data_IF_994627959963
#
_entry.id   IF_994627959963
#
_cell.length_a   1.000
_cell.length_b   1.000
_cell.length_c   1.000
_cell.angle_alpha   90.00
_cell.angle_beta   90.00
_cell.angle_gamma   90.00
#
_symmetry.space_group_name_H-M   'P 1'
#
loop_
_entity.id
_entity.type
_entity.pdbx_description
1 polymer ?
#
# COMPACT_ATOMS: atom_id res chain seq x y z
N UNK A 1 -35.09 35.42 -11.15
CA UNK A 1 -34.09 35.80 -12.93
C UNK A 1 -33.73 34.23 -13.07
N UNK A 2 -33.26 33.53 -14.07
CA UNK A 2 -32.84 32.35 -14.40
C UNK A 2 -31.67 33.11 -14.57
N UNK A 3 -30.52 32.88 -13.90
CA UNK A 3 -29.29 32.79 -14.27
C UNK A 3 -28.69 31.54 -15.96
N UNK A 4 -28.62 32.18 -16.73
CA UNK A 4 -28.27 31.46 -17.79
C UNK A 4 -26.88 31.60 -17.82
N UNK A 5 -26.10 30.51 -16.95
CA UNK A 5 -25.01 29.75 -16.69
C UNK A 5 -24.09 29.29 -17.97
N UNK A 6 -24.30 30.35 -19.36
CA UNK A 6 -24.02 30.35 -20.45
C UNK A 6 -22.47 30.58 -20.44
N UNK A 7 -21.66 29.55 -20.30
CA UNK A 7 -20.07 29.82 -20.44
C UNK A 7 -19.20 29.02 -18.83
N UNK A 8 -19.98 28.49 -18.71
CA UNK A 8 -19.21 27.62 -17.16
C UNK A 8 -19.82 26.94 -16.76
N UNK A 9 -18.82 25.90 -17.89
CA UNK A 9 -19.35 24.28 -18.06
C UNK A 9 -19.45 23.20 -16.38
N UNK A 10 -17.93 24.08 -15.62
CA UNK A 10 -18.29 23.60 -14.23
C UNK A 10 -19.46 23.64 -13.81
N UNK A 11 -20.11 24.63 -13.75
CA UNK A 11 -21.68 24.68 -12.80
C UNK A 11 -22.99 24.14 -14.01
N UNK A 12 -23.09 23.83 -15.16
CA UNK A 12 -23.78 23.10 -15.60
C UNK A 12 -23.90 21.65 -15.26
N UNK A 13 -22.32 21.27 -15.07
CA UNK A 13 -22.06 20.18 -14.62
C UNK A 13 -22.73 19.63 -13.21
N UNK A 14 -22.32 20.38 -12.39
CA UNK A 14 -22.79 20.64 -10.73
C UNK A 14 -24.28 20.75 -10.95
N UNK A 15 -24.81 21.39 -11.34
CA UNK A 15 -26.45 21.28 -11.40
C UNK A 15 -26.87 20.14 -12.24
N UNK A 16 -26.45 19.17 -13.22
CA UNK A 16 -27.05 18.28 -13.71
C UNK A 16 -26.82 16.82 -12.24
N UNK A 17 -25.83 16.93 -11.75
CA UNK A 17 -25.13 16.06 -10.71
C UNK A 17 -26.38 16.51 -9.46
N UNK A 18 -26.26 17.56 -8.95
CA UNK A 18 -27.63 18.14 -8.31
C UNK A 18 -29.17 17.49 -8.58
N UNK A 19 -29.46 17.35 -9.89
CA UNK A 19 -30.48 17.16 -10.29
C UNK A 19 -30.57 15.34 -9.93
N UNK A 20 -29.54 14.42 -10.32
CA UNK A 20 -29.27 13.02 -10.38
C UNK A 20 -29.55 12.78 -8.89
N UNK A 21 -28.55 13.73 -7.87
CA UNK A 21 -28.87 13.71 -6.50
C UNK A 21 -30.31 13.34 -6.24
N UNK A 22 -31.43 14.74 -6.73
CA UNK A 22 -32.50 14.62 -5.92
C UNK A 22 -33.57 13.33 -6.77
N UNK A 23 -33.52 12.59 -7.67
CA UNK A 23 -33.93 11.60 -8.10
C UNK A 23 -33.50 10.20 -7.29
N UNK A 24 -32.39 10.04 -6.42
CA UNK A 24 -32.10 9.07 -5.52
C UNK A 24 -30.70 9.03 -5.93
N UNK A 25 -29.93 9.23 -7.33
CA UNK A 25 -28.86 8.90 -7.57
C UNK A 25 -27.60 9.08 -6.69
N UNK A 26 -26.38 8.10 -6.66
CA UNK A 26 -25.54 8.37 -5.30
C UNK A 26 -23.69 8.65 -6.13
N UNK A 27 -22.94 9.38 -5.82
CA UNK A 27 -21.73 9.25 -6.70
C UNK A 27 -21.24 8.04 -7.50
N UNK A 28 -21.67 6.82 -6.58
CA UNK A 28 -21.04 5.90 -7.13
C UNK A 28 -21.41 4.95 -8.36
N UNK A 29 -23.17 5.30 -7.83
CA UNK A 29 -23.93 4.84 -9.74
C UNK A 29 -24.33 6.08 -10.36
N UNK A 30 -24.00 7.07 -10.71
CA UNK A 30 -23.90 8.19 -11.74
C UNK A 30 -23.73 7.51 -12.93
N UNK A 31 -24.76 7.98 -14.04
CA UNK A 31 -24.28 7.23 -15.41
C UNK A 31 -23.58 8.36 -15.96
N UNK A 32 -22.86 7.70 -16.93
CA UNK A 32 -21.55 8.87 -17.57
C UNK A 32 -22.33 10.18 -18.18
N UNK A 33 -22.01 11.43 -17.33
CA UNK A 33 -22.68 12.39 -18.12
C UNK A 33 -21.32 13.35 -19.23
N UNK A 34 -22.31 13.70 -20.37
CA UNK A 34 -21.63 14.02 -21.64
C UNK A 34 -21.64 15.81 -21.98
N UNK A 35 -20.88 16.91 -21.50
CA UNK A 35 -21.20 18.37 -21.75
C UNK A 35 -21.47 18.39 -23.03
N UNK A 36 -22.56 19.25 -23.70
CA UNK A 36 -22.90 19.60 -25.09
C UNK A 36 -22.71 20.81 -25.39
N UNK A 37 -22.41 21.36 -26.25
CA UNK A 37 -22.37 22.70 -26.52
C UNK A 37 -23.88 23.32 -27.16
N UNK A 38 -24.12 24.50 -27.56
CA UNK A 38 -25.90 25.15 -27.94
C UNK A 38 -26.44 24.13 -28.94
N UNK A 39 -25.26 23.42 -29.97
CA UNK A 39 -26.20 22.82 -30.83
C UNK A 39 -26.16 21.52 -30.48
N UNK A 40 -26.28 20.97 -29.28
CA UNK A 40 -25.98 19.55 -29.07
C UNK A 40 -24.78 18.92 -28.82
N UNK A 41 -23.79 19.26 -29.80
CA UNK A 41 -22.16 18.35 -29.93
C UNK A 41 -21.44 18.22 -28.51
N UNK A 42 -21.06 17.22 -28.65
CA UNK A 42 -20.19 17.19 -27.52
C UNK A 42 -18.77 18.04 -27.51
N UNK A 43 -18.68 18.46 -26.19
CA UNK A 43 -17.35 19.88 -26.52
C UNK A 43 -15.92 19.29 -26.11
N UNK A 44 -15.89 18.09 -25.49
CA UNK A 44 -14.32 17.57 -25.07
C UNK A 44 -14.40 15.94 -25.65
N UNK A 45 -14.49 15.73 -26.54
CA UNK A 45 -14.58 13.86 -27.08
C UNK A 45 -12.72 14.00 -27.36
N UNK A 46 -12.01 12.69 -26.86
CA UNK A 46 -10.94 12.35 -27.00
C UNK A 46 -10.68 11.93 -28.79
N UNK A 47 -10.15 12.80 -29.18
CA UNK A 47 -9.67 12.12 -30.79
C UNK A 47 -8.10 11.81 -31.15
N UNK A 48 -8.08 11.27 -31.54
CA UNK A 48 -6.30 10.65 -32.28
C UNK A 48 -5.57 12.00 -32.58
N UNK A 49 -4.93 11.83 -32.09
CA UNK A 49 -3.56 13.21 -31.95
C UNK A 49 -3.75 13.68 -30.64
N UNK A 50 -4.55 13.16 -29.58
CA UNK A 50 -4.96 14.29 -28.60
C UNK A 50 -3.45 13.94 -27.33
N UNK A 51 -3.79 14.04 -25.79
CA UNK A 51 -3.08 13.72 -24.98
C UNK A 51 -3.82 13.45 -24.28
N UNK A 52 -4.14 12.04 -23.54
CA UNK A 52 -4.85 12.27 -22.16
C UNK A 52 -3.70 11.60 -20.89
N UNK A 53 -3.95 12.40 -20.10
CA UNK A 53 -3.43 12.01 -18.67
C UNK A 53 -4.27 11.36 -17.37
N UNK A 54 -4.03 10.31 -17.49
CA UNK A 54 -5.24 9.53 -16.30
C UNK A 54 -4.33 9.59 -14.94
N UNK A 55 -5.22 10.50 -14.52
CA UNK A 55 -4.78 10.85 -13.16
C UNK A 55 -5.14 10.05 -11.95
N UNK A 56 -5.29 8.85 -12.59
CA UNK A 56 -5.57 7.47 -11.39
C UNK A 56 -4.45 7.25 -10.85
N UNK A 57 -3.90 6.88 -9.57
CA UNK A 57 -2.68 6.11 -8.46
C UNK A 57 -3.00 5.04 -8.25
N UNK A 58 -3.67 3.90 -7.98
CA UNK A 58 -3.85 2.72 -7.77
C UNK A 58 -4.28 1.87 -9.12
N UNK A 59 -4.40 0.70 -9.04
CA UNK A 59 -4.39 -0.07 -10.32
C UNK A 59 -5.39 -1.14 -10.56
N UNK A 60 -6.44 -1.48 -9.77
CA UNK A 60 -7.18 -2.71 -9.81
C UNK A 60 -8.54 -2.05 -10.50
N UNK A 61 -8.82 -1.15 -10.55
CA UNK A 61 -10.15 -0.74 -11.52
C UNK A 61 -9.46 0.29 -12.73
N UNK A 62 -8.45 1.14 -12.98
CA UNK A 62 -7.71 1.77 -13.90
C UNK A 62 -7.50 0.80 -15.43
N UNK A 63 -7.34 -0.12 -14.98
CA UNK A 63 -6.58 -1.58 -16.00
C UNK A 63 -8.20 -1.23 -16.99
N UNK A 64 -8.70 -1.99 -16.99
CA UNK A 64 -9.55 -2.03 -17.99
C UNK A 64 -10.09 -1.24 -18.75
N UNK A 65 -10.03 0.03 -18.52
CA UNK A 65 -10.40 1.59 -18.90
C UNK A 65 -8.95 2.11 -19.55
N UNK A 66 -7.65 1.73 -19.82
CA UNK A 66 -6.37 1.65 -20.12
C UNK A 66 -6.56 1.17 -20.77
N UNK A 67 -6.70 -0.70 -21.10
CA UNK A 67 -6.87 -1.14 -22.18
C UNK A 67 -7.14 -0.66 -23.01
N UNK A 68 -8.69 -0.14 -22.65
CA UNK A 68 -10.11 0.72 -23.79
C UNK A 68 -9.39 1.70 -24.52
N UNK A 69 -8.49 2.40 -24.20
CA UNK A 69 -7.70 3.35 -24.84
C UNK A 69 -6.46 3.24 -25.54
N UNK A 70 -5.56 1.89 -25.39
CA UNK A 70 -4.18 1.71 -25.49
C UNK A 70 -3.92 0.26 -26.17
N UNK A 71 -4.89 -0.81 -25.98
CA UNK A 71 -4.61 -2.06 -26.67
C UNK A 71 -5.17 -1.72 -28.10
N UNK A 72 -4.54 -1.89 -28.72
CA UNK A 72 -4.60 -2.15 -30.21
C UNK A 72 -5.52 -3.07 -31.00
N UNK A 73 -5.68 -4.42 -30.11
CA UNK A 73 -6.72 -5.65 -30.51
C UNK A 73 -7.94 -5.89 -29.77
N UNK A 74 -8.03 -4.34 -29.12
CA UNK A 74 -9.25 -4.59 -28.12
C UNK A 74 -10.78 -5.28 -28.29
N UNK A 75 -10.94 -6.26 -27.80
CA UNK A 75 -11.91 -7.23 -28.38
C UNK A 75 -13.18 -6.81 -27.66
N UNK A 76 -13.49 -6.28 -26.14
CA UNK A 76 -14.96 -5.93 -25.35
C UNK A 76 -15.65 -5.74 -26.21
N UNK A 77 -15.29 -4.31 -26.68
CA UNK A 77 -16.90 -3.58 -27.55
C UNK A 77 -16.07 -2.24 -28.61
N UNK A 78 -17.26 -2.10 -29.40
CA UNK A 78 -16.92 -1.26 -30.52
C UNK A 78 -16.37 0.07 -30.03
N UNK A 79 -14.96 0.40 -30.42
CA UNK A 79 -14.62 1.66 -30.05
C UNK A 79 -13.76 2.35 -30.89
N UNK A 80 -13.33 3.63 -31.46
CA UNK A 80 -12.91 4.45 -32.52
C UNK A 80 -11.09 3.55 -31.90
N UNK A 81 -10.24 3.51 -33.21
CA UNK A 81 -8.80 3.16 -32.92
C UNK A 81 -8.46 4.56 -33.14
N UNK A 82 -7.25 4.60 -32.12
CA UNK A 82 -6.03 5.34 -31.88
C UNK A 82 -4.97 5.19 -32.49
N UNK A 83 -4.42 5.68 -33.57
CA UNK A 83 -2.66 5.77 -33.59
C UNK A 83 -1.88 6.66 -33.38
N UNK A 84 -2.44 7.75 -32.53
CA UNK A 84 -1.29 8.60 -32.50
C UNK A 84 -1.72 9.01 -31.22
N UNK A 85 -2.79 8.46 -30.22
CA UNK A 85 -3.42 9.04 -28.90
C UNK A 85 -1.66 8.90 -28.12
N UNK A 86 -1.90 9.97 -27.24
CA UNK A 86 -0.34 9.99 -26.39
C UNK A 86 -1.06 9.87 -24.72
N UNK A 87 -1.64 8.01 -24.31
CA UNK A 87 -2.07 8.26 -23.21
C UNK A 87 -1.20 7.66 -21.90
N UNK A 88 -1.19 9.14 -21.00
CA UNK A 88 0.12 9.07 -20.52
C UNK A 88 -0.85 8.59 -18.83
N UNK A 89 -0.31 7.69 -18.22
CA UNK A 89 -0.64 7.30 -17.20
C UNK A 89 0.19 7.85 -15.36
N UNK A 90 -0.49 8.07 -14.99
CA UNK A 90 -0.33 8.68 -13.46
C UNK A 90 1.46 8.08 -12.75
N UNK A 91 1.17 6.60 -12.31
CA UNK A 91 1.67 5.51 -11.71
C UNK A 91 1.60 4.50 -12.99
N UNK A 92 2.25 4.05 -12.65
CA UNK A 92 2.94 2.74 -13.37
C UNK A 92 1.74 1.37 -12.30
N UNK A 93 1.02 1.11 -12.58
CA UNK A 93 -0.09 0.19 -11.94
C UNK A 93 -0.51 -1.08 -12.23
N UNK A 94 0.36 -1.39 -13.77
CA UNK A 94 0.36 -2.74 -13.94
C UNK A 94 1.24 -3.22 -15.11
N UNK A 95 2.23 -4.18 -14.90
CA UNK A 95 3.19 -4.50 -15.92
C UNK A 95 3.31 -4.88 -17.45
N UNK A 96 1.80 -5.06 -17.57
CA UNK A 96 1.81 -4.88 -19.16
C UNK A 96 1.69 -3.18 -19.30
N UNK A 97 1.71 -2.42 -19.23
CA UNK A 97 1.42 -1.08 -18.78
C UNK A 97 2.95 -0.02 -18.85
N UNK A 98 4.41 -1.13 -19.27
CA UNK A 98 5.01 -0.71 -18.69
C UNK A 98 5.71 0.02 -20.34
N UNK A 99 5.31 -0.28 -21.16
CA UNK A 99 5.86 0.92 -22.23
C UNK A 99 5.13 1.75 -22.46
N UNK A 100 3.84 2.30 -21.47
CA UNK A 100 3.51 3.11 -21.66
C UNK A 100 3.90 4.80 -20.87
N UNK A 101 3.59 5.71 -21.49
CA UNK A 101 4.56 7.14 -20.94
C UNK A 101 3.74 7.16 -19.46
N UNK A 102 4.54 6.84 -18.12
CA UNK A 102 4.08 7.16 -16.80
C UNK A 102 4.62 8.55 -16.28
N UNK A 103 3.63 9.40 -15.96
CA UNK A 103 4.23 10.87 -15.41
C UNK A 103 5.40 10.86 -13.78
N UNK A 104 4.77 10.02 -13.31
CA UNK A 104 5.64 9.40 -11.65
C UNK A 104 5.56 8.01 -11.61
N UNK A 105 7.40 7.90 -12.52
CA UNK A 105 7.68 6.62 -12.72
C UNK A 105 8.17 6.00 -11.44
N UNK A 106 8.11 4.49 -11.00
CA UNK A 106 8.35 3.90 -10.06
C UNK A 106 10.27 4.03 -9.72
N UNK A 107 10.47 4.27 -8.63
CA UNK A 107 11.64 4.26 -8.55
C UNK A 107 12.22 3.18 -7.31
N UNK A 108 13.13 2.61 -7.83
CA UNK A 108 13.85 1.32 -7.26
C UNK A 108 14.68 1.88 -5.72
N UNK A 109 14.42 2.16 -5.01
CA UNK A 109 14.97 2.65 -3.37
C UNK A 109 16.19 1.22 -3.24
N UNK A 110 17.53 2.28 -3.36
CA UNK A 110 18.86 1.46 -2.79
C UNK A 110 19.75 2.31 -1.92
N UNK A 111 20.38 1.62 -1.52
CA UNK A 111 21.54 1.67 -0.38
C UNK A 111 20.21 1.71 0.88
N UNK A 112 19.33 0.95 1.05
CA UNK A 112 18.59 0.74 2.25
C UNK A 112 19.80 0.20 3.05
N UNK A 113 19.01 -0.05 4.03
CA UNK A 113 19.38 -0.18 5.45
C UNK A 113 19.98 -1.98 5.21
N UNK A 114 19.16 -3.08 4.88
CA UNK A 114 19.65 -4.60 4.48
C UNK A 114 20.81 -4.96 3.54
N UNK A 115 20.71 -3.61 2.33
CA UNK A 115 21.68 -3.49 1.69
C UNK A 115 22.77 -3.21 1.88
N UNK A 116 22.92 -1.58 2.77
CA UNK A 116 24.00 -1.80 3.66
C UNK A 116 24.86 -2.72 4.42
N UNK A 117 23.85 -3.06 4.86
CA UNK A 117 24.55 -4.26 5.35
C UNK A 117 25.45 -5.37 4.86
N UNK A 118 24.37 -5.95 4.31
CA UNK A 118 25.32 -6.99 3.30
C UNK A 118 26.36 -6.64 2.88
N UNK A 119 26.33 -5.01 1.96
CA UNK A 119 27.37 -5.10 0.96
C UNK A 119 28.62 -4.58 2.46
N UNK A 120 28.71 -4.31 3.40
CA UNK A 120 29.89 -4.44 4.40
C UNK A 120 29.83 -6.02 4.99
N UNK A 121 29.75 -7.37 4.07
CA UNK A 121 29.89 -8.56 4.49
C UNK A 121 29.14 -8.78 5.73
N UNK A 122 28.66 -8.22 6.62
CA UNK A 122 27.62 -8.26 7.63
C UNK A 122 26.34 -9.54 7.35
N UNK A 123 26.14 -9.93 8.57
CA UNK A 123 25.04 -10.99 8.51
C UNK A 123 23.88 -10.74 9.41
N UNK A 124 22.58 -10.94 9.00
CA UNK A 124 21.80 -10.01 9.24
C UNK A 124 20.33 -10.86 9.39
N UNK A 125 19.51 -10.56 10.07
CA UNK A 125 18.46 -11.61 10.55
C UNK A 125 16.87 -10.77 10.57
N UNK A 126 15.87 -11.03 10.13
CA UNK A 126 14.66 -10.86 10.09
C UNK A 126 13.76 -11.75 10.48
N UNK A 127 13.07 -11.64 11.77
CA UNK A 127 12.03 -12.34 11.99
C UNK A 127 10.72 -11.41 12.34
N UNK A 128 9.71 -11.95 12.16
CA UNK A 128 8.23 -11.38 12.35
C UNK A 128 7.56 -12.18 12.19
N UNK A 129 5.66 -11.92 12.20
CA UNK A 129 4.76 -12.98 12.63
C UNK A 129 4.36 -12.84 10.97
N UNK A 130 3.42 -13.58 10.79
CA UNK A 130 3.23 -13.63 9.05
C UNK A 130 2.37 -12.20 8.80
N UNK A 131 1.92 -11.89 9.51
CA UNK A 131 0.76 -10.07 9.48
C UNK A 131 1.95 -9.11 9.05
N UNK A 132 3.22 -8.93 9.65
CA UNK A 132 4.57 -8.35 9.66
C UNK A 132 5.75 -8.85 8.77
N UNK A 133 5.85 -10.49 8.31
CA UNK A 133 6.63 -10.71 7.56
C UNK A 133 7.33 -9.46 6.76
N UNK A 134 6.83 -9.28 5.66
CA UNK A 134 6.47 -8.57 4.66
C UNK A 134 7.20 -6.69 5.01
N UNK A 135 7.29 -6.46 5.84
CA UNK A 135 7.01 -5.52 6.50
C UNK A 135 8.75 -5.58 6.93
N UNK A 136 9.44 -6.29 7.56
CA UNK A 136 10.58 -6.19 7.84
C UNK A 136 11.44 -6.91 6.84
N UNK A 137 10.89 -7.30 5.81
CA UNK A 137 11.78 -7.76 4.63
C UNK A 137 11.00 -6.95 3.49
N UNK A 138 10.64 -7.54 2.15
CA UNK A 138 9.83 -6.37 1.45
C UNK A 138 10.16 -5.40 1.29
N UNK A 139 9.23 -4.62 2.59
CA UNK A 139 9.17 -2.90 2.51
C UNK A 139 10.41 -2.47 3.20
N UNK A 140 11.39 -2.85 3.96
CA UNK A 140 12.32 -2.63 4.51
C UNK A 140 13.46 -2.58 3.46
N UNK A 141 13.30 -3.69 2.61
CA UNK A 141 14.41 -4.02 1.60
C UNK A 141 13.97 -2.95 -0.01
N UNK A 142 13.20 -1.76 0.71
CA UNK A 142 13.08 -0.75 -0.55
C UNK A 142 12.01 -1.52 -1.88
N UNK A 143 11.24 -2.56 -1.62
CA UNK A 143 10.88 -3.05 -2.59
C UNK A 143 11.22 -4.48 -3.15
N UNK A 144 12.10 -4.95 -2.48
CA UNK A 144 13.14 -6.33 -3.41
C UNK A 144 12.58 -7.41 -2.43
N UNK A 145 12.08 -8.29 -3.63
CA UNK A 145 11.77 -9.55 -3.08
C UNK A 145 12.66 -10.65 -2.58
N UNK A 146 14.00 -10.18 -3.15
CA UNK A 146 14.97 -11.26 -2.38
C UNK A 146 15.96 -10.76 -1.81
N UNK A 147 16.31 -11.84 -0.68
CA UNK A 147 17.13 -11.76 1.01
C UNK A 147 18.57 -11.12 0.13
N UNK A 148 19.02 -10.07 0.61
CA UNK A 148 20.71 -9.82 0.51
C UNK A 148 21.31 -10.88 0.94
N UNK A 149 22.31 -10.63 0.45
CA UNK A 149 23.86 -11.91 1.38
C UNK A 149 24.17 -11.68 1.99
N UNK A 150 24.09 -12.55 2.83
CA UNK A 150 23.78 -12.75 4.96
C UNK A 150 22.60 -12.33 5.30
N UNK A 151 21.99 -12.58 4.63
CA UNK A 151 20.03 -11.97 4.96
C UNK A 151 19.47 -13.24 5.59
N UNK A 152 18.76 -13.87 7.18
CA UNK A 152 18.54 -15.05 7.13
C UNK A 152 16.85 -14.37 7.16
N UNK A 153 15.97 -14.66 6.85
CA UNK A 153 14.54 -14.27 6.69
C UNK A 153 13.32 -15.56 7.64
N UNK A 154 13.11 -15.42 8.81
CA UNK A 154 12.27 -16.21 9.86
C UNK A 154 10.75 -15.74 9.53
N UNK A 155 9.70 -16.33 9.48
CA UNK A 155 8.44 -16.16 9.04
C UNK A 155 7.96 -16.94 10.16
N UNK A 156 7.28 -16.47 11.27
CA UNK A 156 6.29 -17.31 12.57
C UNK A 156 4.68 -17.36 12.02
N UNK A 157 4.11 -18.42 11.91
CA UNK A 157 2.75 -18.49 11.25
C UNK A 157 1.69 -18.05 12.14
N UNK A 158 1.61 -16.25 12.17
CA UNK A 158 0.16 -15.58 12.67
C UNK A 158 -1.07 -16.80 12.96
N UNK A 159 -1.56 -17.05 14.72
CA UNK A 159 -2.93 -17.85 14.52
C UNK A 159 -4.08 -17.27 13.45
N UNK A 160 -4.87 -18.51 13.23
CA UNK A 160 -5.85 -18.04 12.56
C UNK A 160 -7.17 -18.71 12.98
N UNK A 161 -8.30 -17.97 12.53
CA UNK A 161 -9.41 -18.42 12.87
C UNK A 161 -9.95 -18.12 14.24
N UNK A 162 -9.24 -17.35 15.21
CA UNK A 162 -9.73 -16.29 15.78
C UNK A 162 -9.50 -15.22 16.08
N UNK A 163 -10.70 -14.46 16.10
CA UNK A 163 -10.33 -12.88 16.30
C UNK A 163 -9.34 -12.41 17.20
N UNK A 164 -8.68 -11.43 16.90
CA UNK A 164 -7.55 -10.72 17.51
C UNK A 164 -7.47 -10.27 18.63
N UNK A 165 -8.86 -9.77 19.12
CA UNK A 165 -9.07 -9.48 20.56
C UNK A 165 -9.33 -10.46 21.74
N UNK A 166 -9.61 -12.11 21.39
CA UNK A 166 -9.46 -13.10 22.06
C UNK A 166 -7.81 -13.38 22.22
N UNK A 167 -7.58 -13.20 21.07
CA UNK A 167 -5.65 -13.28 21.40
C UNK A 167 -4.86 -12.28 21.37
N UNK A 168 -4.56 -11.45 22.41
CA UNK A 168 -3.79 -10.22 22.28
C UNK A 168 -2.49 -10.20 22.11
N UNK A 169 -1.92 -11.32 22.44
CA UNK A 169 -0.69 -11.88 22.64
C UNK A 169 -0.13 -12.57 20.76
N UNK A 170 -0.60 -12.80 20.19
CA UNK A 170 -0.82 -13.27 18.97
C UNK A 170 0.48 -14.49 18.69
N UNK A 171 1.88 -13.96 17.65
CA UNK A 171 2.38 -15.30 17.98
C UNK A 171 3.90 -14.38 18.58
N UNK A 172 3.26 -13.01 19.34
CA UNK A 172 4.74 -12.63 19.91
C UNK A 172 5.66 -13.41 20.86
N UNK A 173 5.17 -14.56 21.96
CA UNK A 173 5.86 -15.01 22.70
C UNK A 173 7.00 -15.74 21.68
N UNK A 174 6.65 -16.28 20.57
CA UNK A 174 7.23 -17.23 19.39
C UNK A 174 8.42 -16.31 19.07
N UNK A 175 8.20 -15.19 18.28
CA UNK A 175 8.63 -14.07 17.81
C UNK A 175 9.89 -13.48 18.75
N UNK A 176 9.39 -13.21 19.87
CA UNK A 176 10.64 -13.33 20.82
C UNK A 176 11.51 -14.03 21.42
N UNK A 177 11.18 -15.35 21.41
CA UNK A 177 12.15 -16.42 21.76
C UNK A 177 13.14 -16.74 20.68
N UNK A 178 12.40 -16.30 19.24
CA UNK A 178 13.35 -16.60 18.35
C UNK A 178 14.44 -15.63 18.23
N UNK A 179 14.36 -13.73 18.65
CA UNK A 179 14.90 -13.12 19.32
C UNK A 179 16.09 -13.21 19.72
N UNK A 180 15.40 -13.73 20.84
CA UNK A 180 16.42 -14.18 22.01
C UNK A 180 17.31 -15.18 21.80
N UNK A 181 16.94 -16.58 20.90
CA UNK A 181 17.72 -17.23 21.03
C UNK A 181 19.01 -16.94 19.69
N UNK A 182 18.72 -15.99 18.70
CA UNK A 182 19.37 -15.43 18.15
C UNK A 182 20.35 -14.54 18.79
N UNK A 183 19.91 -13.81 19.42
CA UNK A 183 20.92 -12.70 20.20
C UNK A 183 21.83 -13.59 21.31
N UNK A 184 21.75 -14.85 22.00
CA UNK A 184 22.03 -15.77 22.83
C UNK A 184 23.38 -16.17 22.02
N UNK A 185 23.03 -16.87 20.85
CA UNK A 185 23.97 -17.40 20.18
C UNK A 185 25.35 -16.52 19.30
N UNK A 186 24.86 -15.35 19.71
CA UNK A 186 25.75 -14.32 18.83
C UNK A 186 26.07 -14.61 17.21
N UNK A 187 25.10 -14.49 16.63
CA UNK A 187 25.24 -15.14 15.37
C UNK A 187 24.82 -14.44 13.98
N UNK A 188 24.59 -13.17 14.72
CA UNK A 188 23.78 -11.55 13.34
C UNK A 188 24.05 -10.64 13.92
N UNK A 189 25.08 -9.80 13.36
CA UNK A 189 25.69 -8.26 13.16
C UNK A 189 23.98 -7.34 13.52
N UNK A 190 23.18 -7.89 12.64
CA UNK A 190 21.65 -7.17 12.78
C UNK A 190 20.77 -8.03 12.99
N UNK A 191 19.96 -7.20 13.64
CA UNK A 191 18.74 -8.00 14.05
C UNK A 191 17.79 -7.27 13.43
N UNK A 192 16.51 -7.43 12.98
CA UNK A 192 15.26 -6.58 12.68
C UNK A 192 13.82 -7.45 13.49
N UNK A 193 13.35 -6.99 14.12
CA UNK A 193 12.06 -7.73 14.63
C UNK A 193 10.72 -6.81 14.29
N UNK A 194 9.37 -6.95 13.95
CA UNK A 194 8.26 -6.64 14.55
C UNK A 194 7.42 -6.71 15.23
N UNK A 195 6.73 -6.57 16.01
CA UNK A 195 6.11 -6.65 17.26
C UNK A 195 4.75 -6.70 16.43
N UNK A 196 3.86 -7.63 15.97
CA UNK A 196 2.28 -7.17 15.11
C UNK A 196 1.18 -6.47 15.96
N UNK A 197 1.26 -6.79 17.31
CA UNK A 197 -0.08 -6.57 18.15
C UNK A 197 -0.19 -5.24 18.00
N UNK A 198 0.32 -4.18 18.37
CA UNK A 198 -0.41 -3.16 18.21
C UNK A 198 -1.51 -2.44 17.61
N UNK A 199 -0.95 -2.85 15.86
CA UNK A 199 -1.54 -2.77 14.94
C UNK A 199 -2.25 -3.71 14.92
N UNK A 200 -2.51 -5.00 14.57
CA UNK A 200 -3.86 -6.17 14.20
C UNK A 200 -4.63 -6.02 15.49
N UNK A 201 -4.11 -6.02 16.89
CA UNK A 201 -5.48 -5.28 17.90
C UNK A 201 -6.04 -3.75 17.92
N UNK A 202 -5.50 -3.21 17.47
CA UNK A 202 -5.74 -1.35 17.27
C UNK A 202 -6.73 -0.81 16.64
N UNK A 203 -6.88 -2.11 15.19
CA UNK A 203 -8.21 -2.09 14.40
C UNK A 203 -9.39 -2.44 15.49
N UNK A 204 -9.17 -3.33 16.84
CA UNK A 204 -10.51 -4.03 17.67
C UNK A 204 -11.19 -2.38 18.19
N UNK A 205 -12.11 -2.51 18.67
CA UNK A 205 -12.96 -1.05 19.31
C UNK A 205 -13.03 -2.26 20.89
N UNK A 206 -12.33 -2.86 21.24
CA UNK A 206 -12.10 -3.59 22.46
C UNK A 206 -11.01 -3.02 23.55
N UNK A 207 -11.41 -1.89 23.98
CA UNK A 207 -10.38 -0.84 24.74
C UNK A 207 -9.50 -2.01 25.68
N UNK A 208 -10.15 -3.01 27.04
CA UNK A 208 -9.72 -4.14 27.81
C UNK A 208 -8.69 -5.31 26.43
N UNK A 209 -8.84 -5.47 25.62
CA UNK A 209 -7.85 -5.78 24.41
C UNK A 209 -6.65 -4.97 24.19
N UNK A 210 -6.66 -3.45 23.87
CA UNK A 210 -5.88 -2.96 23.80
C UNK A 210 -4.59 -2.62 24.59
N UNK A 211 -5.38 -2.50 25.94
CA UNK A 211 -4.35 -2.59 26.93
C UNK A 211 -4.08 -3.57 27.43
N UNK A 212 -4.19 -5.07 27.12
CA UNK A 212 -3.66 -5.99 27.53
C UNK A 212 -3.08 -6.74 26.43
N UNK A 213 -3.19 -5.95 25.24
CA UNK A 213 -2.02 -5.95 24.12
C UNK A 213 -0.67 -5.25 24.31
N UNK A 214 -0.93 -4.00 24.94
CA UNK A 214 0.11 -2.98 25.41
C UNK A 214 0.95 -3.74 26.85
N UNK A 215 0.64 -4.07 27.47
CA UNK A 215 1.37 -5.18 28.78
C UNK A 215 2.15 -6.60 27.90
N UNK A 216 1.01 -7.04 27.16
CA UNK A 216 1.62 -8.47 26.80
C UNK A 216 3.05 -7.63 25.97
N UNK A 217 2.98 -6.64 25.29
CA UNK A 217 4.23 -6.15 24.27
C UNK A 217 5.71 -5.85 25.08
N UNK A 218 4.92 -4.93 26.10
CA UNK A 218 6.17 -4.66 27.33
C UNK A 218 6.98 -5.52 28.01
N UNK A 219 6.13 -6.70 28.40
CA UNK A 219 6.54 -7.76 29.08
C UNK A 219 7.73 -8.85 28.13
N UNK A 220 7.22 -9.02 26.73
CA UNK A 220 8.30 -9.33 25.74
C UNK A 220 9.54 -8.52 24.86
N UNK A 221 9.39 -7.46 24.99
CA UNK A 221 9.95 -6.23 24.65
C UNK A 221 11.17 -6.65 25.87
N UNK A 222 10.79 -6.12 26.82
CA UNK A 222 11.69 -6.22 27.83
C UNK A 222 12.77 -7.23 28.10
N UNK A 223 11.84 -8.63 27.71
CA UNK A 223 12.68 -9.72 28.07
C UNK A 223 13.94 -9.73 26.58
N UNK A 224 13.59 -9.15 25.49
CA UNK A 224 14.52 -9.18 24.37
C UNK A 224 15.14 -8.32 24.26
N UNK A 225 15.00 -6.59 25.01
CA UNK A 225 16.22 -5.85 25.48
C UNK A 225 17.13 -6.38 26.44
N UNK A 226 16.75 -7.14 27.57
CA UNK A 226 17.38 -7.55 28.13
C UNK A 226 18.25 -8.77 27.98
N UNK A 227 17.84 -9.80 27.35
CA UNK A 227 19.43 -10.30 26.30
C UNK A 227 19.98 -9.68 25.61
N UNK A 228 19.35 -8.81 24.88
CA UNK A 228 20.10 -8.32 23.55
C UNK A 228 21.27 -6.95 24.44
N UNK A 229 20.76 -6.71 25.42
CA UNK A 229 22.13 -6.17 26.57
C UNK A 229 23.49 -7.03 27.39
N UNK A 230 22.52 -8.05 27.37
CA UNK A 230 23.10 -9.14 27.75
C UNK A 230 24.49 -9.58 26.71
N UNK A 231 24.11 -9.65 25.76
CA UNK A 231 24.37 -10.00 24.20
C UNK A 231 25.60 -9.03 23.62
N UNK A 232 25.71 -7.46 24.36
CA UNK A 232 26.26 -6.46 24.05
C UNK A 232 25.92 -6.02 22.61
N UNK A 233 24.69 -6.11 22.78
CA UNK A 233 24.06 -5.45 21.34
C UNK A 233 23.27 -3.55 21.52
N UNK A 234 23.64 -3.19 20.93
CA UNK A 234 22.92 -1.97 20.89
C UNK A 234 21.35 -1.74 20.43
N UNK A 235 20.51 -1.26 21.14
CA UNK A 235 19.07 -1.79 21.10
C UNK A 235 18.27 -0.32 20.46
N UNK A 236 17.22 -0.61 19.58
CA UNK A 236 16.46 0.65 18.95
C UNK A 236 15.19 0.28 19.07
N UNK A 237 14.42 0.85 19.72
CA UNK A 237 13.00 0.41 20.21
C UNK A 237 12.02 1.70 19.30
N UNK A 238 11.38 1.38 18.16
CA UNK A 238 10.42 2.22 17.31
C UNK A 238 9.08 1.77 16.88
N UNK A 239 8.29 2.58 16.35
CA UNK A 239 7.46 2.40 15.64
C UNK A 239 7.50 3.13 14.24
N UNK A 240 6.69 1.95 13.68
CA UNK A 240 6.17 2.59 12.12
C UNK A 240 5.04 3.58 12.14
N UNK A 241 4.29 3.78 12.55
CA UNK A 241 3.06 4.13 12.46
C UNK A 241 1.83 4.01 14.11
N UNK A 242 1.15 5.05 14.68
CA UNK A 242 0.41 4.97 15.62
C UNK A 242 -0.73 3.71 15.22
N UNK A 243 -1.12 3.67 16.47
CA UNK A 243 -2.73 2.55 16.31
C UNK A 243 -3.09 2.60 17.52
N UNK A 244 -2.40 1.58 18.33
CA UNK A 244 -3.14 1.53 19.43
C UNK A 244 -3.46 2.18 20.66
N UNK A 245 -2.78 3.39 20.59
CA UNK A 245 -3.19 4.61 21.41
C UNK A 245 -4.60 5.48 21.20
N UNK A 246 -5.08 5.08 20.04
CA UNK A 246 -6.63 5.61 19.69
C UNK A 246 -7.96 4.31 20.78
#
# INVERSE_FOLDING_TARGET
MPIRHAGHGGLQLADAVRELYREGQTDYALEPLVRSDESGKPVGLVKDGDAVVFCCRRGEREVELTEAFTDADFPHFPRPEFDKLNFIILTLYHEKFKDLPVAFAPTKISATLGEAVSRAGLSQYHVAESEKFAHVTFFLNGGNNQPFAGEEDVRVPSPRGVPPDQVPELSLPQVAENVIRTLQQKRQDLIVTNFANGDVVGHTANCEAKIRCAEVVDTHLRKVVEAAIAGDYVVLVTADHGNLEE
#
